data_IF_080975986971
#
_entry.id   IF_080975986971
#
_cell.length_a   1.000
_cell.length_b   1.000
_cell.length_c   1.000
_cell.angle_alpha   90.00
_cell.angle_beta   90.00
_cell.angle_gamma   90.00
#
_symmetry.space_group_name_H-M   'P 1'
#
loop_
_entity.id
_entity.type
_entity.pdbx_description
1 polymer ?
#
# COMPACT_ATOMS: atom_id res chain seq x y z
N UNK A 1 15.59 -4.53 -14.74
CA UNK A 1 16.28 -5.70 -13.65
C UNK A 1 17.39 -6.04 -13.06
N UNK A 2 17.98 -6.52 -12.28
CA UNK A 2 19.21 -6.59 -12.34
C UNK A 2 19.51 -8.35 -12.33
N UNK A 3 20.92 -8.48 -13.23
CA UNK A 3 20.82 -9.78 -12.86
C UNK A 3 22.57 -10.19 -12.79
N UNK A 4 23.13 -10.69 -11.89
CA UNK A 4 24.58 -11.11 -11.95
C UNK A 4 25.20 -11.49 -12.97
N UNK A 5 26.08 -11.12 -13.89
CA UNK A 5 26.79 -12.10 -14.52
C UNK A 5 27.30 -13.78 -15.19
N UNK A 6 28.01 -13.97 -13.25
CA UNK A 6 28.16 -15.10 -13.98
C UNK A 6 26.95 -16.20 -12.65
N UNK A 7 25.71 -15.26 -13.00
CA UNK A 7 24.19 -16.24 -12.04
C UNK A 7 24.19 -17.97 -13.97
N UNK A 8 24.01 -18.75 -12.88
CA UNK A 8 23.44 -19.98 -13.50
C UNK A 8 21.81 -19.49 -14.14
N UNK A 9 21.29 -19.83 -14.55
CA UNK A 9 19.87 -19.94 -15.20
C UNK A 9 19.33 -21.34 -14.56
N UNK A 10 18.49 -21.15 -12.87
CA UNK A 10 17.44 -22.10 -12.71
C UNK A 10 16.37 -22.22 -12.85
N UNK A 11 15.51 -23.36 -13.69
CA UNK A 11 14.05 -23.39 -14.12
C UNK A 11 13.26 -23.72 -12.86
N UNK A 12 12.43 -22.57 -12.66
CA UNK A 12 11.20 -22.78 -11.81
C UNK A 12 11.94 -22.67 -10.49
N UNK A 13 12.35 -21.18 -10.38
CA UNK A 13 13.57 -20.68 -9.15
C UNK A 13 13.32 -19.57 -9.03
N UNK A 14 13.10 -18.72 -7.79
CA UNK A 14 13.23 -17.28 -7.65
C UNK A 14 14.71 -17.60 -6.95
N UNK A 15 15.37 -17.18 -8.42
CA UNK A 15 16.91 -16.66 -7.14
C UNK A 15 17.06 -15.26 -7.07
N UNK A 16 18.24 -15.23 -6.24
CA UNK A 16 18.70 -14.14 -5.58
C UNK A 16 19.98 -13.30 -6.61
N UNK A 17 20.01 -14.10 -7.62
CA UNK A 17 20.52 -13.50 -8.64
C UNK A 17 20.49 -12.61 -9.66
N UNK A 18 18.57 -12.43 -9.65
CA UNK A 18 17.85 -12.12 -10.64
C UNK A 18 16.87 -11.19 -9.76
N UNK A 19 17.32 -9.96 -9.93
CA UNK A 19 16.41 -9.12 -8.97
C UNK A 19 15.64 -8.03 -9.66
N UNK A 20 14.65 -7.93 -9.63
CA UNK A 20 13.61 -6.66 -9.81
C UNK A 20 13.50 -5.98 -9.22
N UNK A 21 13.68 -4.56 -9.48
CA UNK A 21 13.54 -3.48 -9.63
C UNK A 21 12.69 -3.02 -9.42
N UNK A 22 11.66 -2.28 -7.91
CA UNK A 22 10.01 -1.60 -8.76
C UNK A 22 10.17 -0.45 -8.05
N UNK A 23 9.77 0.62 -9.04
CA UNK A 23 9.40 2.08 -8.27
C UNK A 23 8.42 1.72 -7.66
N UNK A 24 8.30 2.53 -6.47
CA UNK A 24 7.05 2.50 -5.69
C UNK A 24 6.30 4.13 -6.14
N UNK A 25 5.07 4.53 -6.37
CA UNK A 25 4.69 5.68 -6.32
C UNK A 25 3.95 6.19 -4.82
N UNK A 26 3.71 7.14 -4.64
CA UNK A 26 3.44 7.62 -3.47
C UNK A 26 2.10 8.28 -3.73
N UNK A 27 0.94 8.46 -3.07
CA UNK A 27 -0.36 9.02 -2.76
C UNK A 27 -0.43 9.13 -1.25
N UNK A 28 -1.17 10.47 -1.21
CA UNK A 28 -1.98 10.97 0.10
C UNK A 28 -3.60 10.89 -0.16
N UNK A 29 -3.72 10.07 0.57
CA UNK A 29 -5.20 9.10 0.70
C UNK A 29 -5.57 9.86 2.18
N UNK A 30 -7.00 9.64 2.12
CA UNK A 30 -8.19 9.79 3.32
C UNK A 30 -8.05 8.30 3.78
N UNK A 31 -8.23 7.66 4.96
CA UNK A 31 -8.60 6.83 5.79
C UNK A 31 -10.14 7.25 6.12
N UNK A 32 -11.27 6.67 5.59
CA UNK A 32 -12.83 6.64 5.47
C UNK A 32 -12.92 5.98 6.44
N UNK A 33 -12.89 4.42 6.78
CA UNK A 33 -12.86 3.60 7.57
C UNK A 33 -12.58 2.32 7.95
N UNK A 34 -13.23 1.44 8.64
CA UNK A 34 -12.14 0.34 8.54
C UNK A 34 -13.42 -1.38 7.91
N UNK A 35 -13.06 -2.15 7.42
CA UNK A 35 -13.54 -3.13 6.94
C UNK A 35 -13.61 -4.26 8.23
N UNK A 36 -14.67 -4.88 8.45
CA UNK A 36 -14.74 -6.18 9.62
C UNK A 36 -13.34 -6.72 9.90
N UNK A 37 -12.95 -7.00 8.85
CA UNK A 37 -11.17 -7.56 8.38
C UNK A 37 -10.21 -6.33 9.10
N UNK A 38 -10.22 -5.26 9.46
CA UNK A 38 -9.85 -4.15 9.63
C UNK A 38 -8.84 -3.74 9.31
N UNK A 39 -9.35 -4.06 7.60
CA UNK A 39 -8.46 -3.26 6.39
C UNK A 39 -9.01 -2.13 5.76
N UNK A 40 -8.42 -1.07 6.00
CA UNK A 40 -8.69 0.53 5.68
C UNK A 40 -8.98 0.59 4.40
N UNK A 41 -10.33 1.49 4.61
CA UNK A 41 -11.06 2.32 3.40
C UNK A 41 -10.36 3.33 3.14
N UNK A 42 -10.06 3.57 1.75
CA UNK A 42 -9.45 4.74 1.25
C UNK A 42 -10.07 5.74 0.36
N UNK A 43 -9.67 6.42 0.38
CA UNK A 43 -10.34 7.58 -0.52
C UNK A 43 -9.45 8.55 -1.20
N UNK A 44 -9.21 8.80 -2.13
CA UNK A 44 -8.66 10.29 -2.59
C UNK A 44 -9.27 11.55 -2.39
N UNK A 45 -8.51 12.75 -2.07
CA UNK A 45 -8.75 13.93 -2.18
C UNK A 45 -10.26 14.34 -2.73
N UNK A 46 -10.44 13.86 -3.91
CA UNK A 46 -11.51 13.98 -4.59
C UNK A 46 -12.78 13.22 -4.76
N UNK A 47 -13.11 12.46 -3.04
CA UNK A 47 -13.92 11.60 -2.97
C UNK A 47 -14.03 10.23 -3.59
N UNK A 48 -13.45 9.97 -4.38
CA UNK A 48 -13.47 8.52 -5.01
C UNK A 48 -12.76 7.57 -4.36
N UNK A 49 -13.09 6.19 -4.06
CA UNK A 49 -12.39 5.41 -3.50
C UNK A 49 -11.32 4.95 -4.25
N UNK A 50 -10.26 5.10 -3.45
CA UNK A 50 -8.87 4.41 -3.56
C UNK A 50 -8.04 2.85 -3.54
N UNK A 51 -9.50 2.23 -2.82
CA UNK A 51 -8.88 1.22 -2.30
C UNK A 51 -8.89 0.76 -1.06
N UNK A 52 -8.36 -0.82 -0.61
CA UNK A 52 -8.40 -1.19 1.05
C UNK A 52 -6.78 -1.16 0.58
N UNK A 53 -6.45 -0.86 2.20
CA UNK A 53 -5.43 -0.81 2.71
C UNK A 53 -5.23 -1.83 4.06
N UNK A 54 -4.43 -2.76 3.29
CA UNK A 54 -3.93 -4.47 4.92
C UNK A 54 -2.95 -3.94 5.58
N UNK A 55 -1.80 -3.46 4.38
CA UNK A 55 -0.64 -3.77 4.87
C UNK A 55 -0.05 -2.30 5.64
N UNK A 56 -0.19 -2.22 7.16
CA UNK A 56 -0.37 -1.13 8.17
C UNK A 56 0.66 -1.78 9.27
N UNK A 57 1.91 -0.77 10.07
CA UNK A 57 2.24 -1.13 11.21
C UNK A 57 0.91 -1.73 12.00
N UNK A 58 1.61 -2.46 13.32
CA UNK A 58 0.16 -2.49 14.19
C UNK A 58 0.19 -1.36 14.90
N UNK A 59 1.28 -0.08 15.33
CA UNK A 59 1.17 1.62 15.94
C UNK A 59 0.31 1.95 15.09
N UNK A 60 0.35 2.34 13.99
CA UNK A 60 -0.26 3.06 13.09
C UNK A 60 -1.82 2.66 13.06
N UNK A 61 -2.20 0.92 12.87
CA UNK A 61 -3.51 0.92 13.31
C UNK A 61 -3.73 1.12 14.27
N UNK A 62 -3.67 1.09 15.23
CA UNK A 62 -4.00 1.50 16.86
C UNK A 62 -4.56 2.90 17.26
N UNK A 63 -3.45 3.92 16.27
CA UNK A 63 -3.72 5.13 15.72
C UNK A 63 -5.15 5.25 14.79
N UNK A 64 -5.11 4.87 13.76
CA UNK A 64 -6.20 4.95 13.02
C UNK A 64 -7.28 5.01 13.47
N UNK A 65 -7.25 3.04 13.66
CA UNK A 65 -8.73 3.07 14.98
C UNK A 65 -9.40 3.93 15.37
N UNK A 66 -8.30 4.44 17.08
CA UNK A 66 -8.86 5.41 17.90
C UNK A 66 -9.34 6.67 17.09
N UNK A 67 -9.20 7.09 16.31
CA UNK A 67 -9.74 8.42 15.62
C UNK A 67 -10.58 8.12 14.93
N UNK A 68 -10.57 7.13 13.95
CA UNK A 68 -11.64 6.86 13.13
C UNK A 68 -12.82 6.29 14.12
N UNK A 69 -12.73 5.76 15.82
CA UNK A 69 -14.02 5.96 16.64
C UNK A 69 -14.47 7.16 17.18
N UNK A 70 -13.02 8.79 17.23
CA UNK A 70 -13.79 10.09 17.07
C UNK A 70 -14.33 10.21 16.23
N UNK A 71 -14.68 9.83 15.11
CA UNK A 71 -15.31 10.77 13.60
C UNK A 71 -14.18 11.37 13.00
N UNK A 72 -12.92 11.21 13.28
CA UNK A 72 -12.24 11.84 12.33
C UNK A 72 -11.23 10.85 11.23
N UNK A 73 -11.57 11.39 10.54
CA UNK A 73 -10.79 11.50 9.24
C UNK A 73 -9.01 11.42 8.96
N UNK A 74 -8.82 10.33 8.76
CA UNK A 74 -7.22 10.53 9.05
C UNK A 74 -6.34 10.60 7.75
N UNK A 75 -5.75 11.46 7.25
CA UNK A 75 -4.50 11.42 6.52
C UNK A 75 -3.55 10.53 6.09
N UNK A 76 -2.91 9.75 5.34
CA UNK A 76 -1.72 9.19 5.66
C UNK A 76 -1.53 8.73 4.20
N UNK A 77 -0.24 8.77 3.60
CA UNK A 77 0.85 8.69 2.40
C UNK A 77 0.57 6.78 2.09
N UNK A 78 0.62 6.43 1.78
CA UNK A 78 0.55 5.43 0.94
C UNK A 78 1.63 5.10 -0.44
N UNK A 79 2.74 3.94 0.10
CA UNK A 79 3.08 3.26 -0.86
C UNK A 79 2.49 2.07 -2.24
N UNK A 80 2.42 2.67 -3.42
CA UNK A 80 1.45 1.31 -4.37
C UNK A 80 2.44 1.53 -5.68
N UNK A 81 2.17 0.12 -6.01
CA UNK A 81 2.50 -0.42 -7.44
C UNK A 81 2.08 0.39 -8.86
N UNK A 82 1.09 0.50 -8.55
CA UNK A 82 0.39 0.57 -9.79
C UNK A 82 -0.85 0.89 -9.30
N UNK A 83 -1.57 1.96 -10.40
CA UNK A 83 -2.89 1.95 -10.98
C UNK A 83 -3.42 0.83 -11.54
N UNK A 84 -4.97 0.56 -11.02
CA UNK A 84 -5.33 -0.26 -11.76
C UNK A 84 -6.03 0.62 -13.61
N UNK A 85 -7.12 -0.26 -14.01
CA UNK A 85 -7.88 -0.03 -14.60
C UNK A 85 -8.98 0.85 -14.68
N UNK A 86 -9.66 0.54 -12.99
CA UNK A 86 -10.72 1.21 -12.21
C UNK A 86 -9.97 2.36 -11.64
N UNK A 87 -8.59 2.63 -11.70
CA UNK A 87 -8.15 3.56 -10.83
C UNK A 87 -8.13 3.40 -9.38
N UNK A 88 -8.18 2.38 -8.79
CA UNK A 88 -7.69 1.63 -7.49
C UNK A 88 -6.34 1.58 -7.55
N UNK A 89 -5.44 1.43 -5.99
CA UNK A 89 -4.09 0.96 -5.78
C UNK A 89 -3.91 -0.25 -5.69
N UNK A 90 -2.69 -0.28 -6.19
CA UNK A 90 -2.65 -1.74 -6.32
C UNK A 90 -1.58 -1.94 -5.51
N UNK A 91 -1.46 -3.06 -4.16
CA UNK A 91 -0.95 -3.42 -2.97
C UNK A 91 -0.65 -2.04 -2.34
N UNK A 92 -1.30 -1.11 -2.38
CA UNK A 92 -1.41 0.08 -1.12
C UNK A 92 -0.82 -0.73 0.35
N UNK A 93 0.31 -0.04 0.46
CA UNK A 93 0.62 -0.05 1.82
C UNK A 93 1.25 1.55 2.55
N UNK A 94 0.78 1.25 4.44
CA UNK A 94 1.41 2.00 4.70
C UNK A 94 2.60 2.96 5.11
N UNK A 95 2.94 4.01 4.54
CA UNK A 95 4.49 4.78 4.72
C UNK A 95 4.26 5.54 5.80
N UNK A 96 3.75 6.81 6.32
CA UNK A 96 3.86 8.04 7.38
C UNK A 96 2.47 8.42 7.18
N UNK A 97 1.97 9.18 8.86
CA UNK A 97 0.78 9.63 8.91
C UNK A 97 1.43 11.60 8.00
N UNK A 98 0.52 12.19 7.73
CA UNK A 98 0.28 13.67 7.26
C UNK A 98 -0.12 14.42 8.55
#
# INVERSE_FOLDING_TARGET
MLKRKDSRYYTGKRSDDWLKVINYSYADVWVTGLTDDRKWLLAFSDGKPAGTCEFAPPLARKTVYRRLESGQFVKVRVKYRNLTKASYLRTPAFDCFI
#
